data_IF_520119075175
#
_entry.id   IF_520119075175
#
_cell.length_a   1.000
_cell.length_b   1.000
_cell.length_c   1.000
_cell.angle_alpha   90.00
_cell.angle_beta   90.00
_cell.angle_gamma   90.00
#
_symmetry.space_group_name_H-M   'P 1'
#
loop_
_entity.id
_entity.type
_entity.pdbx_description
1 polymer ?
#
# COMPACT_ATOMS: atom_id res chain seq x y z
N UNK A 1 -4.03 15.25 -7.79
CA UNK A 1 -5.27 14.79 -8.40
C UNK A 1 -6.00 13.65 -8.62
N UNK A 2 -4.88 13.10 -9.24
CA UNK A 2 -5.06 11.28 -10.10
C UNK A 2 -4.78 10.26 -8.94
N UNK A 3 -4.24 10.61 -7.43
CA UNK A 3 -3.37 9.77 -6.83
C UNK A 3 -5.27 9.59 -5.84
N UNK A 4 -5.92 10.34 -5.81
CA UNK A 4 -7.46 10.32 -4.92
C UNK A 4 -8.47 8.55 -5.58
N UNK A 5 -8.00 8.83 -7.11
CA UNK A 5 -9.39 8.06 -7.08
C UNK A 5 -8.62 6.76 -7.27
N UNK A 6 -7.21 5.96 -7.08
CA UNK A 6 -7.03 4.47 -6.92
C UNK A 6 -6.91 3.84 -5.55
N UNK A 7 -6.67 5.04 -4.35
CA UNK A 7 -7.08 4.68 -3.21
C UNK A 7 -8.56 4.59 -2.36
N UNK A 8 -9.17 5.94 -3.08
CA UNK A 8 -10.69 5.70 -2.68
C UNK A 8 -11.52 4.70 -2.77
N UNK A 9 -11.91 4.24 -1.40
CA UNK A 9 -13.30 2.82 -1.70
C UNK A 9 -12.26 1.57 -2.13
N UNK A 10 -10.86 1.68 -2.08
CA UNK A 10 -10.33 -0.07 -1.61
C UNK A 10 -9.17 0.29 -0.46
N UNK A 11 -9.95 -0.77 0.71
CA UNK A 11 -8.87 -0.76 1.96
C UNK A 11 -7.71 -1.54 1.84
N UNK A 12 -7.01 -1.94 0.97
CA UNK A 12 -6.12 -2.66 0.29
C UNK A 12 -4.46 -1.64 -0.26
N UNK A 13 -5.13 -0.31 0.23
CA UNK A 13 -4.27 0.56 -0.55
C UNK A 13 -3.61 1.41 0.45
N UNK A 14 -2.69 2.15 0.53
CA UNK A 14 -2.27 3.06 1.89
C UNK A 14 -3.18 4.25 1.27
N UNK A 15 -3.93 4.85 2.31
CA UNK A 15 -4.92 6.12 1.73
C UNK A 15 -4.30 7.56 1.77
N UNK A 16 -4.41 8.19 0.97
CA UNK A 16 -3.71 9.84 1.01
C UNK A 16 -4.37 10.33 1.75
N UNK A 17 -4.23 10.80 2.69
CA UNK A 17 -4.99 11.79 3.26
C UNK A 17 -4.82 13.30 3.16
N UNK A 18 -3.51 13.73 2.91
CA UNK A 18 -3.63 14.99 2.07
C UNK A 18 -2.34 15.47 1.19
N UNK A 19 -2.18 16.57 0.31
CA UNK A 19 -0.74 16.73 -0.63
C UNK A 19 -0.71 18.39 -0.59
N UNK A 20 0.40 18.58 -0.02
CA UNK A 20 0.85 19.96 -0.45
C UNK A 20 2.02 20.15 -1.65
N UNK A 21 1.80 21.44 -1.79
CA UNK A 21 3.22 22.00 -2.45
C UNK A 21 3.66 22.75 -1.74
N UNK A 22 5.41 22.82 -1.89
CA UNK A 22 6.46 23.43 -1.06
C UNK A 22 7.20 24.02 -1.88
N UNK A 23 8.05 24.73 -1.37
CA UNK A 23 10.00 24.76 -1.77
C UNK A 23 10.67 24.65 -1.12
N UNK A 24 11.21 23.55 -1.07
CA UNK A 24 12.31 23.03 0.18
C UNK A 24 13.68 23.08 -0.69
N UNK A 25 14.43 23.65 0.07
CA UNK A 25 15.82 24.32 -0.76
C UNK A 25 15.74 24.40 -1.68
N UNK A 26 15.15 25.46 -2.16
CA UNK A 26 14.75 25.88 -3.56
C UNK A 26 14.25 25.27 -4.53
N UNK A 27 13.70 24.29 -4.23
CA UNK A 27 13.12 23.40 -5.39
C UNK A 27 11.73 22.81 -4.91
N UNK A 28 10.89 22.65 -6.24
CA UNK A 28 9.19 22.63 -6.14
C UNK A 28 9.15 21.27 -5.68
N UNK A 29 8.63 20.75 -3.96
CA UNK A 29 8.45 19.24 -3.86
C UNK A 29 6.84 19.30 -3.63
N UNK A 30 6.54 18.19 -4.17
CA UNK A 30 5.42 17.51 -3.24
C UNK A 30 5.36 16.51 -2.27
N UNK A 31 5.15 17.01 -1.40
CA UNK A 31 4.33 15.96 0.05
C UNK A 31 3.61 15.33 -0.06
N UNK A 32 3.30 14.31 0.21
CA UNK A 32 2.08 13.70 0.51
C UNK A 32 1.96 12.73 1.50
N UNK A 33 1.08 13.32 2.36
CA UNK A 33 0.71 12.48 3.19
C UNK A 33 -0.20 11.48 3.09
N UNK A 34 -0.07 9.83 4.10
CA UNK A 34 -0.47 9.38 3.86
C UNK A 34 -0.72 8.64 5.25
N UNK A 35 -1.96 7.76 5.49
CA UNK A 35 -1.71 7.00 6.82
C UNK A 35 -0.81 6.21 7.21
N UNK A 36 -0.66 6.36 8.45
CA UNK A 36 0.74 5.33 9.18
C UNK A 36 0.81 3.69 8.85
N UNK A 37 1.52 3.31 8.26
CA UNK A 37 1.27 1.40 8.39
C UNK A 37 2.32 1.01 9.05
N UNK A 38 1.81 1.21 11.02
CA UNK A 38 2.56 1.09 12.19
C UNK A 38 3.15 -0.75 11.92
N UNK A 39 1.98 -1.50 11.60
CA UNK A 39 2.55 -2.48 11.16
C UNK A 39 3.75 -3.07 10.79
N UNK A 40 4.48 -2.63 10.03
CA UNK A 40 5.48 -2.34 9.69
C UNK A 40 5.74 -3.62 8.44
N UNK A 41 7.12 -4.13 7.71
CA UNK A 41 6.94 -4.55 6.63
C UNK A 41 6.58 -6.10 6.88
N UNK A 42 5.67 -6.83 5.54
CA UNK A 42 5.17 -8.05 5.34
C UNK A 42 6.63 -9.40 5.72
N UNK A 43 7.43 -9.38 5.03
CA UNK A 43 8.63 -10.29 4.74
C UNK A 43 9.20 -10.49 6.59
N UNK A 44 9.23 -9.19 6.99
CA UNK A 44 9.70 -9.24 8.56
C UNK A 44 8.98 -9.77 9.46
N UNK A 45 7.34 -9.44 9.45
CA UNK A 45 6.59 -10.10 10.24
C UNK A 45 6.62 -11.75 10.07
N UNK A 46 6.86 -11.91 8.44
CA UNK A 46 6.77 -13.70 8.15
C UNK A 46 8.10 -13.99 9.19
N UNK A 47 9.17 -13.60 8.97
CA UNK A 47 10.67 -14.25 9.63
C UNK A 47 10.57 -14.00 10.75
N UNK A 48 9.63 -12.96 11.73
CA UNK A 48 10.25 -12.45 13.05
C UNK A 48 8.86 -13.91 13.75
N UNK A 49 8.33 -14.68 13.02
CA UNK A 49 7.40 -15.83 13.41
C UNK A 49 8.18 -17.34 14.19
N UNK A 50 8.84 -16.87 15.13
CA UNK A 50 9.84 -18.10 15.55
C UNK A 50 8.93 -19.39 16.01
N UNK A 51 7.82 -19.25 16.92
CA UNK A 51 6.81 -20.13 17.50
C UNK A 51 6.09 -20.79 16.22
N UNK A 52 5.80 -20.71 15.22
CA UNK A 52 4.97 -21.19 14.79
C UNK A 52 5.44 -21.27 13.31
N UNK A 53 5.47 -22.54 12.09
CA UNK A 53 5.72 -22.28 10.64
C UNK A 53 3.91 -21.93 10.16
N UNK A 54 4.69 -20.69 8.76
CA UNK A 54 4.43 -20.17 8.18
C UNK A 54 3.72 -21.21 7.68
N UNK A 55 2.27 -20.74 7.60
CA UNK A 55 1.05 -22.31 6.66
C UNK A 55 0.97 -21.63 5.23
N UNK A 56 0.28 -22.54 4.60
CA UNK A 56 -0.32 -22.37 2.99
C UNK A 56 -1.01 -21.59 3.57
N UNK A 57 -2.42 -21.90 4.27
CA UNK A 57 -3.26 -21.00 4.53
C UNK A 57 -3.22 -19.61 5.19
N UNK A 58 -2.03 -19.12 5.90
CA UNK A 58 -1.82 -17.74 5.96
C UNK A 58 -0.82 -17.22 4.45
N UNK A 59 -0.26 -17.98 3.56
CA UNK A 59 0.51 -17.04 2.25
C UNK A 59 -1.00 -16.88 1.91
N UNK A 60 -2.30 -18.26 1.35
CA UNK A 60 -3.14 -17.83 0.56
C UNK A 60 -3.93 -16.39 1.44
N UNK A 61 -4.17 -15.90 2.04
CA UNK A 61 -4.78 -14.96 2.90
C UNK A 61 -4.23 -13.94 2.62
N UNK A 62 -2.98 -13.42 2.57
CA UNK A 62 -2.06 -12.76 2.22
C UNK A 62 -1.99 -12.35 0.35
N UNK A 63 -1.91 -13.46 0.06
CA UNK A 63 -2.09 -13.31 -1.46
C UNK A 63 -3.17 -12.74 -2.10
N UNK A 64 -4.46 -13.52 -1.00
CA UNK A 64 -5.81 -12.77 -1.53
C UNK A 64 -6.04 -11.22 -1.37
N UNK A 65 -5.08 -10.90 -0.43
CA UNK A 65 -5.40 -9.29 0.32
C UNK A 65 -4.81 -8.86 -1.30
N UNK A 66 -3.37 -9.28 -1.72
CA UNK A 66 -2.64 -8.20 -2.67
C UNK A 66 -3.22 -8.54 -4.26
N UNK A 67 -4.14 -9.67 -4.45
CA UNK A 67 -4.72 -9.86 -5.71
C UNK A 67 -6.16 -8.98 -5.47
N UNK A 68 -6.76 -8.38 -4.60
CA UNK A 68 -7.90 -7.76 -4.54
C UNK A 68 -7.33 -6.55 -4.47
N UNK A 69 -6.28 -5.79 -4.09
CA UNK A 69 -5.70 -4.53 -4.54
C UNK A 69 -5.40 -4.14 -5.80
N UNK A 70 -5.26 -5.33 -7.13
CA UNK A 70 -4.37 -5.52 -7.99
C UNK A 70 -5.56 -6.01 -8.69
N UNK A 71 -6.71 -6.21 -9.07
CA UNK A 71 -7.73 -6.42 -8.94
C UNK A 71 -8.56 -4.99 -9.25
N UNK A 72 -7.91 -4.42 -8.44
CA UNK A 72 -9.09 -2.74 -7.74
C UNK A 72 -8.21 -2.16 -9.12
N UNK A 73 -6.88 -2.20 -8.93
CA UNK A 73 -6.33 -0.87 -10.16
C UNK A 73 -6.69 -1.37 -11.66
N UNK A 74 -6.29 -2.88 -12.03
CA UNK A 74 -6.99 -3.30 -13.54
C UNK A 74 -8.46 -3.00 -13.49
N UNK A 75 -9.17 -3.25 -12.67
CA UNK A 75 -10.59 -2.63 -13.02
C UNK A 75 -10.61 -0.86 -13.44
N UNK A 76 -9.64 0.00 -12.81
CA UNK A 76 -9.59 1.08 -13.35
C UNK A 76 -8.70 1.73 -14.19
N UNK A 77 -8.10 0.45 -15.26
CA UNK A 77 -7.23 1.00 -16.49
C UNK A 77 -5.53 0.87 -16.04
N UNK A 78 -5.31 0.60 -14.46
CA UNK A 78 -3.73 1.29 -13.87
C UNK A 78 -3.28 -0.38 -13.57
N UNK A 79 -2.03 -0.06 -13.81
CA UNK A 79 -0.86 -1.31 -13.25
C UNK A 79 0.03 -0.70 -12.30
N UNK A 80 -0.14 -1.28 -10.76
CA UNK A 80 0.89 -0.73 -10.15
C UNK A 80 2.17 -0.72 -10.40
N UNK A 81 2.95 -1.75 -11.13
CA UNK A 81 4.18 -1.76 -11.49
C UNK A 81 5.52 -1.72 -10.68
N UNK A 82 5.37 -1.62 -9.65
CA UNK A 82 6.36 -2.25 -8.52
C UNK A 82 5.48 -2.91 -7.24
#
# INVERSE_FOLDING_TARGET
ILNKKASTGCYYFVQILDIYENIFESNRCLYIVMECMEGGELFQRIRDKHDKPYTEREAARIILMVAKAVAHLHHMDMAHRD
#
